data_IF_920849778969
#
_entry.id   IF_920849778969
#
_cell.length_a   1.000
_cell.length_b   1.000
_cell.length_c   1.000
_cell.angle_alpha   90.00
_cell.angle_beta   90.00
_cell.angle_gamma   90.00
#
_symmetry.space_group_name_H-M   'P 1'
#
loop_
_entity.id
_entity.type
_entity.pdbx_description
1 polymer ?
#
# COMPACT_ATOMS: atom_id res chain seq x y z
N UNK A 1 -2.41 10.84 -12.91
CA UNK A 1 -2.89 10.26 -11.90
C UNK A 1 -1.48 9.29 -11.35
N UNK A 2 -1.30 9.53 -10.10
CA UNK A 2 0.03 8.40 -9.85
C UNK A 2 -0.15 7.42 -8.85
N UNK A 3 -0.16 6.20 -9.43
CA UNK A 3 -0.42 4.99 -8.80
C UNK A 3 1.07 4.43 -8.35
N UNK A 4 0.94 4.14 -6.78
CA UNK A 4 1.82 4.02 -6.20
C UNK A 4 1.84 2.25 -5.80
N UNK A 5 3.31 1.71 -6.13
CA UNK A 5 2.87 0.02 -5.59
C UNK A 5 3.25 -0.18 -3.77
N UNK A 6 2.35 -0.97 -3.43
CA UNK A 6 3.16 -1.13 -2.19
C UNK A 6 4.07 -1.12 -1.52
N UNK A 7 5.40 -1.84 -2.02
CA UNK A 7 6.71 -1.24 -2.03
C UNK A 7 6.94 0.22 -2.00
N UNK A 8 6.62 1.24 -2.79
CA UNK A 8 6.47 2.36 -2.95
C UNK A 8 6.14 3.13 -1.93
N UNK A 9 4.71 2.75 -1.33
CA UNK A 9 3.99 3.21 -0.03
C UNK A 9 4.82 3.03 1.11
N UNK A 10 5.49 1.76 1.10
CA UNK A 10 6.29 1.70 2.30
C UNK A 10 7.58 2.38 2.01
N UNK A 11 8.46 2.56 1.36
CA UNK A 11 9.42 3.18 1.60
C UNK A 11 9.23 5.10 2.14
N UNK A 12 7.82 5.11 1.08
CA UNK A 12 7.36 6.82 1.76
C UNK A 12 7.09 6.77 3.13
N UNK A 13 6.49 5.98 3.29
CA UNK A 13 6.14 5.89 4.87
C UNK A 13 7.27 5.32 5.73
N UNK A 14 8.14 4.58 5.36
CA UNK A 14 9.33 4.19 6.35
C UNK A 14 8.70 2.98 6.59
N UNK A 15 7.74 2.28 6.27
CA UNK A 15 7.29 1.26 6.95
C UNK A 15 7.69 -0.04 6.41
N UNK A 16 7.41 -1.05 7.05
CA UNK A 16 7.33 -2.82 6.26
C UNK A 16 6.19 -3.04 5.84
N UNK A 17 6.42 -3.53 4.51
CA UNK A 17 5.61 -3.72 3.42
C UNK A 17 4.07 -4.34 3.79
N UNK A 18 4.25 -5.18 4.86
CA UNK A 18 3.05 -6.13 5.78
C UNK A 18 2.02 -5.15 6.44
N UNK A 19 2.88 -3.93 6.66
CA UNK A 19 1.93 -2.70 7.69
C UNK A 19 1.29 -2.25 6.15
N UNK A 20 1.61 -1.76 4.97
CA UNK A 20 0.71 -1.57 3.74
C UNK A 20 -0.58 -2.56 3.65
N UNK A 21 -0.21 -3.70 3.04
CA UNK A 21 -0.86 -5.14 3.32
C UNK A 21 -2.27 -4.81 4.37
N UNK A 22 -1.65 -4.62 5.39
CA UNK A 22 -2.74 -5.06 6.71
C UNK A 22 -3.24 -3.12 6.58
N UNK A 23 -2.65 -2.29 5.80
CA UNK A 23 -3.96 -0.41 5.39
C UNK A 23 -4.91 -0.99 4.77
N UNK A 24 -4.42 -2.00 3.56
CA UNK A 24 -5.15 -1.89 2.25
C UNK A 24 -6.32 -3.22 2.84
N UNK A 25 -5.86 -4.31 3.84
CA UNK A 25 -7.18 -5.26 4.15
C UNK A 25 -8.20 -4.61 5.22
N UNK A 26 -7.78 -3.24 5.67
CA UNK A 26 -8.19 -2.88 6.88
C UNK A 26 -9.50 -1.77 6.32
N UNK A 27 -8.84 -1.80 5.01
CA UNK A 27 -9.84 -0.23 3.87
C UNK A 27 -9.68 1.18 4.45
N UNK A 28 -8.09 0.84 5.16
CA UNK A 28 -7.53 2.35 5.25
C UNK A 28 -6.88 2.73 3.80
N UNK A 29 -6.77 1.89 3.08
CA UNK A 29 -5.74 2.36 1.35
C UNK A 29 -6.86 1.99 0.59
N UNK A 30 -7.55 3.10 -0.14
CA UNK A 30 -8.26 2.65 -1.23
C UNK A 30 -7.06 2.39 -2.81
N UNK A 31 -7.05 1.08 -2.98
CA UNK A 31 -6.27 0.38 -4.14
C UNK A 31 -6.91 -1.04 -4.70
N UNK A 32 -6.52 -0.94 -5.60
CA UNK A 32 -7.18 -1.86 -6.97
C UNK A 32 -5.77 -3.35 -7.23
N UNK A 33 -6.29 -4.63 -6.63
CA UNK A 33 -5.70 -5.85 -7.22
C UNK A 33 -5.60 -5.68 -8.33
N UNK A 34 -4.47 -6.17 -9.14
CA UNK A 34 -4.02 -6.61 -10.43
C UNK A 34 -3.45 -7.75 -10.55
N UNK A 35 -4.51 -8.45 -11.10
CA UNK A 35 -4.31 -10.12 -11.30
C UNK A 35 -2.78 -10.60 -11.62
#
# INVERSE_FOLDING_TARGET
MKVFTTGQVAKICKVAPRTVSKWFDSGRLNGYRIP
#
